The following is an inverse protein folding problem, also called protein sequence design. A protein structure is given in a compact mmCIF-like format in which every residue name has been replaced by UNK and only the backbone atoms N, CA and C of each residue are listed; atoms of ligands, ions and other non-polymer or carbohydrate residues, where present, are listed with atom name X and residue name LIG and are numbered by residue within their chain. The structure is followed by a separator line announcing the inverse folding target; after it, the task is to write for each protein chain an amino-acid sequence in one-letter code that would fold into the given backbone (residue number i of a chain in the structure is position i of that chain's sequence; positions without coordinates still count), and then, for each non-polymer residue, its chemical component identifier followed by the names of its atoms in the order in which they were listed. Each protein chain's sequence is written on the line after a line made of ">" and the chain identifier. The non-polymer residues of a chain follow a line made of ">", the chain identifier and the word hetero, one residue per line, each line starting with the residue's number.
data_IF_183037462957
#
_entry.id   IF_183037462957
#
_cell.length_a   1.000
_cell.length_b   1.000
_cell.length_c   1.000
_cell.angle_alpha   90.00
_cell.angle_beta   90.00
_cell.angle_gamma   90.00
#
_symmetry.space_group_name_H-M   'P 1'
#
loop_
_entity.id
_entity.type
_entity.pdbx_description
1 polymer ?
#
# COMPACT_ATOMS: atom_id res chain seq x y z
N UNK A 1 1.40 3.60 9.40
CA UNK A 1 2.55 2.45 9.35
C UNK A 1 3.32 1.98 8.28
N UNK A 2 4.66 1.10 8.19
CA UNK A 2 5.78 1.06 7.79
C UNK A 2 6.20 0.16 7.59
N UNK A 3 6.48 -0.10 6.22
CA UNK A 3 6.92 -1.68 5.39
C UNK A 3 8.37 -2.00 5.39
N UNK A 4 9.30 -2.63 5.41
CA UNK A 4 10.80 -2.72 5.74
C UNK A 4 10.94 -2.15 6.75
N UNK A 5 12.65 -2.22 7.20
CA UNK A 5 13.23 -1.14 7.78
C UNK A 5 13.81 -0.50 7.66
N UNK A 6 13.76 1.12 8.34
CA UNK A 6 14.40 2.03 8.49
C UNK A 6 15.55 2.02 8.62
N UNK A 7 16.00 1.45 8.85
CA UNK A 7 17.48 1.27 9.18
C UNK A 7 18.28 1.20 7.35
N UNK A 8 17.48 0.25 6.94
CA UNK A 8 18.30 -0.32 5.26
C UNK A 8 17.95 1.01 4.62
N UNK A 9 17.49 1.85 4.86
CA UNK A 9 17.34 3.37 3.91
C UNK A 9 16.57 3.38 2.63
N UNK A 10 15.83 1.81 2.57
CA UNK A 10 15.07 0.89 2.04
C UNK A 10 13.37 0.49 2.39
N UNK A 11 12.76 1.30 2.43
CA UNK A 11 11.32 1.49 3.32
C UNK A 11 10.25 2.03 2.65
N UNK A 12 9.01 1.96 3.61
CA UNK A 12 7.80 3.07 2.64
C UNK A 12 7.08 2.99 3.82
N UNK A 13 6.49 4.91 3.87
CA UNK A 13 5.48 5.16 5.22
C UNK A 13 4.28 4.81 4.41
N UNK A 14 2.99 4.53 5.09
CA UNK A 14 1.71 4.63 4.76
C UNK A 14 0.73 5.63 5.84
N UNK A 15 0.40 6.76 5.21
CA UNK A 15 0.13 7.82 5.78
C UNK A 15 -1.75 7.57 5.78
N UNK A 16 -2.42 7.17 7.12
CA UNK A 16 -3.78 7.24 7.36
C UNK A 16 -4.76 8.55 7.75
N UNK A 17 -5.72 8.66 7.41
CA UNK A 17 -6.61 9.08 8.06
C UNK A 17 -8.01 8.16 8.58
N UNK A 18 -8.02 8.59 9.62
CA UNK A 18 -8.52 6.81 10.38
C UNK A 18 -8.15 5.72 9.71
N UNK A 19 -9.08 4.96 8.96
CA UNK A 19 -8.85 3.55 8.23
C UNK A 19 -8.60 4.30 6.92
N UNK A 20 -9.14 5.32 6.28
CA UNK A 20 -8.35 5.63 4.18
C UNK A 20 -6.93 5.96 4.40
N UNK A 21 -6.11 5.25 3.55
CA UNK A 21 -5.05 5.74 2.98
C UNK A 21 -5.04 6.85 1.82
N UNK A 22 -4.12 8.18 2.94
CA UNK A 22 -4.17 9.24 1.88
C UNK A 22 -2.67 9.31 1.39
N UNK A 23 -1.96 8.77 2.13
CA UNK A 23 -0.18 9.38 1.41
C UNK A 23 1.01 7.61 1.59
N UNK A 24 1.24 7.78 0.47
CA UNK A 24 2.15 6.56 0.61
C UNK A 24 3.84 7.41 0.10
N UNK A 25 4.90 7.47 1.38
CA UNK A 25 6.25 8.12 0.45
C UNK A 25 6.84 6.32 0.98
N UNK A 26 7.64 6.63 -0.23
CA UNK A 26 8.88 5.31 -0.86
C UNK A 26 10.29 6.32 -0.73
N UNK A 27 10.81 5.07 -0.13
CA UNK A 27 12.54 5.81 0.18
C UNK A 27 13.65 4.24 -0.56
N UNK A 28 13.93 4.76 -1.97
CA UNK A 28 14.69 3.91 -2.44
C UNK A 28 13.75 2.52 -2.95
N UNK A 29 12.67 2.68 -3.56
CA UNK A 29 11.67 1.75 -3.74
C UNK A 29 10.49 2.47 -4.91
N UNK A 30 11.82 2.65 -6.23
CA UNK A 30 11.26 3.42 -7.36
C UNK A 30 9.66 2.48 -7.84
N UNK A 31 9.58 0.94 -8.18
CA UNK A 31 8.98 0.27 -8.32
C UNK A 31 7.53 0.59 -7.58
N UNK A 32 7.71 0.99 -6.52
CA UNK A 32 6.42 1.13 -5.42
C UNK A 32 5.74 2.33 -5.26
N UNK A 33 6.00 3.63 -6.39
CA UNK A 33 5.38 4.69 -6.61
C UNK A 33 4.23 4.15 -7.33
N UNK A 34 4.23 3.48 -8.53
CA UNK A 34 3.07 2.46 -9.25
C UNK A 34 1.98 2.28 -8.34
N UNK A 35 2.52 1.19 -7.56
CA UNK A 35 1.39 0.40 -6.40
C UNK A 35 0.70 1.44 -5.46
N UNK A 36 1.31 2.64 -5.35
CA UNK A 36 0.67 3.62 -4.27
C UNK A 36 -0.05 4.78 -4.67
N UNK A 37 0.35 4.93 -6.04
CA UNK A 37 -0.83 5.92 -6.82
C UNK A 37 -2.23 5.30 -7.71
N UNK A 38 -1.93 3.53 -7.74
CA UNK A 38 -2.70 2.33 -8.05
C UNK A 38 -4.05 2.96 -6.74
N UNK A 39 -3.28 2.28 -5.36
CA UNK A 39 -4.17 2.34 -4.19
C UNK A 39 -4.83 3.30 -4.28
N UNK A 40 -4.03 4.86 -4.29
CA UNK A 40 -5.01 5.95 -4.12
C UNK A 40 -6.23 6.16 -4.88
N UNK A 41 -5.77 6.09 -6.12
CA UNK A 41 -7.08 6.19 -7.25
C UNK A 41 -8.06 5.28 -6.95
N UNK A 42 -8.15 4.01 -6.35
CA UNK A 42 -8.85 3.26 -6.44
C UNK A 42 -9.64 3.18 -5.00
N UNK A 43 -9.10 4.06 -3.88
CA UNK A 43 -9.74 4.31 -2.50
C UNK A 43 -9.38 2.99 -1.93
N UNK A 44 -8.45 2.11 -2.20
CA UNK A 44 -7.80 1.16 -1.66
C UNK A 44 -7.32 1.12 -0.21
N UNK A 45 -7.28 0.89 0.84
CA UNK A 45 -6.27 0.97 1.96
C UNK A 45 -6.28 -0.02 2.50
N UNK A 46 -4.84 -0.58 2.39
CA UNK A 46 -4.52 -1.66 2.96
C UNK A 46 -4.38 -1.97 4.44
N UNK A 47 -4.51 -2.97 5.09
CA UNK A 47 -4.57 -3.03 6.72
C UNK A 47 -3.00 -3.06 7.04
N UNK A 48 -3.13 -2.96 8.53
CA UNK A 48 -1.73 -3.04 9.16
C UNK A 48 -1.23 -4.66 9.14
N UNK A 49 -1.89 -5.66 8.93
CA UNK A 49 -1.05 -6.80 8.61
C UNK A 49 -1.02 -6.73 7.14
N UNK A 50 -1.12 -6.30 6.41
CA UNK A 50 -1.33 -6.52 5.42
C UNK A 50 0.62 -5.74 5.01
N UNK A 51 0.29 -4.63 5.35
CA UNK A 51 1.42 -3.53 5.22
C UNK A 51 2.81 -4.51 6.21
N UNK A 52 2.30 -4.96 7.25
CA UNK A 52 3.48 -5.83 7.77
C UNK A 52 4.51 -6.96 6.79
N UNK A 53 2.93 -7.76 6.50
CA UNK A 53 3.30 -8.63 5.41
C UNK A 53 4.36 -8.33 4.16
N UNK A 54 4.14 -7.34 3.56
CA UNK A 54 4.53 -6.42 2.78
C UNK A 54 3.86 -6.65 1.27
N UNK A 55 4.85 -5.92 0.29
CA UNK A 55 4.15 -5.60 -1.40
C UNK A 55 3.76 -6.20 -1.60
N UNK A 56 4.02 -7.96 -1.73
CA UNK A 56 3.22 -9.24 -2.73
C UNK A 56 2.15 -9.43 -1.60
N UNK A 57 1.91 -9.10 -0.46
CA UNK A 57 0.68 -9.17 0.07
C UNK A 57 -0.61 -8.01 -0.38
N UNK A 58 0.26 -6.64 -0.19
CA UNK A 58 -0.76 -6.07 -0.93
C UNK A 58 -0.97 -5.80 -2.14
N UNK A 59 -0.12 -6.68 -2.97
CA UNK A 59 -0.65 -6.56 -4.60
C UNK A 59 -2.08 -7.59 -4.67
N UNK A 60 -2.32 -8.73 -3.98
CA UNK A 60 -2.86 -9.49 -4.00
C UNK A 60 -4.23 -8.84 -2.83
N UNK A 61 -4.24 -8.48 -1.94
CA UNK A 61 -4.96 -7.68 -1.34
C UNK A 61 -6.04 -6.64 -2.15
N UNK A 62 -4.52 -6.17 -3.25
CA UNK A 62 -5.68 -4.93 -4.09
C UNK A 62 -6.59 -5.71 -5.06
N UNK A 63 -5.64 -6.61 -5.65
CA UNK A 63 -6.36 -7.54 -6.82
C UNK A 63 -7.88 -7.90 -6.37
N UNK A 64 -7.93 -8.57 -5.22
CA UNK A 64 -8.95 -8.64 -4.54
C UNK A 64 -10.19 -7.65 -4.18
N UNK A 65 -9.58 -6.27 -3.95
CA UNK A 65 -10.34 -5.17 -4.06
C UNK A 65 -10.98 -4.99 -5.40
N UNK A 66 -9.83 -4.99 -6.07
CA UNK A 66 -10.53 -4.66 -7.39
C UNK A 66 -11.77 -5.30 -8.13
N UNK A 67 -11.46 -6.64 -8.01
CA UNK A 67 -12.43 -7.79 -8.64
C UNK A 67 -13.94 -7.53 -7.57
N UNK A 68 -13.85 -7.29 -6.60
CA UNK A 68 -15.27 -6.75 -5.92
C UNK A 68 -15.76 -5.19 -6.20
N UNK A 69 -14.87 -4.71 -6.76
CA UNK A 69 -15.53 -2.85 -7.12
C UNK A 69 -16.06 -3.46 -9.02
N UNK A 70 -15.48 -4.43 -9.36
CA UNK A 70 -16.11 -4.35 -11.02
C UNK A 70 -17.31 -5.30 -10.98
N UNK A 71 -17.93 -5.77 -9.96
CA UNK A 71 -19.03 -6.90 -9.83
C UNK A 71 -20.16 -5.85 -9.37
N UNK A 72 -19.87 -4.84 -9.56
CA UNK A 72 -20.99 -3.62 -8.74
C UNK A 72 -21.16 -2.80 -10.46
#
# INVERSE_FOLDING_TARGET
>A
MVSGNPADGNFAVYHYLDKLLCAVENINRPGQHMLARKMLKDNFSPTEAQVMQGVDEIKVALASWEAKTTTL
#
